data_IF_903641025344
#
_entry.id   IF_903641025344
#
_cell.length_a   1.000
_cell.length_b   1.000
_cell.length_c   1.000
_cell.angle_alpha   90.00
_cell.angle_beta   90.00
_cell.angle_gamma   90.00
#
_symmetry.space_group_name_H-M   'P 1'
#
loop_
_entity.id
_entity.type
_entity.pdbx_description
1 polymer ?
#
# COMPACT_ATOMS: atom_id res chain seq x y z
N UNK A 1 -7.28 -3.81 26.17
CA UNK A 1 -7.81 -2.31 25.26
C UNK A 1 -6.99 -2.57 24.23
N UNK A 2 -7.33 -3.25 23.03
CA UNK A 2 -6.92 -2.39 21.65
C UNK A 2 -6.42 -1.38 21.72
N UNK A 3 -5.17 -0.71 21.88
CA UNK A 3 -4.49 0.49 21.62
C UNK A 3 -4.68 0.66 19.84
N UNK A 4 -6.00 2.19 20.25
CA UNK A 4 -6.59 2.44 19.23
C UNK A 4 -5.62 3.18 17.90
N UNK A 5 -4.86 2.85 16.72
CA UNK A 5 -3.51 3.45 16.31
C UNK A 5 -4.63 4.27 15.17
N UNK A 6 -4.38 5.41 14.88
CA UNK A 6 -4.67 6.36 13.66
C UNK A 6 -3.36 6.09 12.85
N UNK A 7 -3.68 5.61 11.49
CA UNK A 7 -2.59 6.19 10.45
C UNK A 7 -3.15 6.85 9.77
N UNK A 8 -2.83 8.36 9.77
CA UNK A 8 -3.19 9.43 8.74
C UNK A 8 -2.30 9.63 7.46
N UNK A 9 -2.74 9.26 6.48
CA UNK A 9 -1.67 9.84 5.34
C UNK A 9 -1.82 11.33 4.79
N UNK A 10 -0.40 11.75 4.78
CA UNK A 10 -0.41 13.99 4.86
C UNK A 10 -0.16 13.95 3.48
N UNK A 11 0.44 13.20 2.61
CA UNK A 11 1.30 13.41 1.36
C UNK A 11 2.27 13.01 0.87
N UNK A 12 2.15 13.30 -0.45
CA UNK A 12 3.29 12.73 -0.93
C UNK A 12 4.45 13.71 -1.81
N UNK A 13 5.86 13.54 -1.86
CA UNK A 13 7.01 14.20 -2.46
C UNK A 13 7.74 13.49 -3.52
N UNK A 14 7.76 13.66 -4.92
CA UNK A 14 8.85 12.90 -6.17
C UNK A 14 9.87 13.42 -5.79
N UNK A 15 10.46 12.82 -5.85
CA UNK A 15 12.77 13.26 -5.68
C UNK A 15 12.91 12.37 -6.83
N UNK A 16 13.83 12.60 -7.30
CA UNK A 16 15.14 12.35 -8.24
C UNK A 16 14.66 10.67 -8.52
N UNK A 17 15.12 10.04 -7.61
CA UNK A 17 15.21 8.25 -7.18
C UNK A 17 14.04 7.71 -6.71
N UNK A 18 12.99 8.62 -5.77
CA UNK A 18 12.14 7.56 -5.32
C UNK A 18 11.07 9.03 -5.31
N UNK A 19 9.84 7.93 -4.52
CA UNK A 19 8.48 9.12 -4.29
C UNK A 19 8.47 8.65 -2.73
N UNK A 20 8.45 9.67 -2.09
CA UNK A 20 8.20 9.81 -0.48
C UNK A 20 6.60 10.11 -0.65
N UNK A 21 6.38 9.04 0.53
CA UNK A 21 4.97 9.12 1.25
C UNK A 21 4.78 9.35 3.13
N UNK A 22 4.47 10.60 3.42
CA UNK A 22 4.42 10.57 4.53
C UNK A 22 3.04 10.66 5.15
N UNK A 23 3.42 9.68 6.34
CA UNK A 23 2.31 9.30 7.35
C UNK A 23 2.45 10.02 8.74
N UNK A 24 1.34 10.29 9.79
CA UNK A 24 1.03 10.55 10.98
C UNK A 24 0.67 9.39 11.82
N UNK A 25 1.32 8.96 12.39
CA UNK A 25 0.91 8.06 13.54
C UNK A 25 0.25 8.67 14.86
N UNK A 26 -0.72 8.21 15.75
CA UNK A 26 -1.24 8.44 16.76
C UNK A 26 -1.89 7.82 17.20
N UNK A 27 -1.07 7.05 18.48
CA UNK A 27 -1.88 6.31 19.65
C UNK A 27 -2.60 7.13 20.61
N UNK A 28 -3.64 6.56 21.02
CA UNK A 28 -4.60 7.10 21.92
C UNK A 28 -4.01 8.27 22.35
N UNK A 29 -2.84 8.36 23.38
CA UNK A 29 -2.64 9.65 24.38
C UNK A 29 -1.17 9.96 24.11
N UNK A 30 -0.61 8.84 23.42
CA UNK A 30 1.32 9.60 22.53
C UNK A 30 1.08 10.62 21.34
N UNK A 31 2.01 11.53 21.51
CA UNK A 31 2.40 12.17 20.90
C UNK A 31 2.46 11.96 19.43
N UNK A 32 2.22 12.73 18.28
CA UNK A 32 2.20 12.04 16.83
C UNK A 32 3.45 12.19 15.68
N UNK A 33 3.64 10.52 15.67
CA UNK A 33 5.09 10.08 15.16
C UNK A 33 4.62 10.30 13.67
N UNK A 34 5.41 10.70 13.42
CA UNK A 34 5.65 11.25 11.32
C UNK A 34 6.38 9.93 11.03
N UNK A 35 6.08 9.23 9.82
CA UNK A 35 6.88 8.06 9.45
C UNK A 35 7.00 8.93 7.61
N UNK A 36 7.53 8.33 7.23
CA UNK A 36 8.33 8.44 5.58
C UNK A 36 8.79 7.02 4.89
N UNK A 37 7.14 6.60 3.78
CA UNK A 37 7.87 5.06 3.22
C UNK A 37 8.47 5.87 1.67
N UNK A 38 8.75 4.99 1.30
CA UNK A 38 9.50 5.01 -0.02
C UNK A 38 9.45 4.21 -1.29
N UNK A 39 9.19 4.58 -2.05
CA UNK A 39 8.73 3.69 -3.52
C UNK A 39 9.69 3.76 -4.45
N UNK A 40 10.98 3.34 -5.36
CA UNK A 40 11.77 3.34 -5.80
C UNK A 40 11.04 4.02 -7.38
N UNK A 41 11.56 4.73 -8.32
CA UNK A 41 10.58 5.38 -9.11
C UNK A 41 10.57 4.53 -10.01
N UNK A 42 11.96 3.62 -10.68
CA UNK A 42 11.52 2.22 -11.41
C UNK A 42 10.45 1.24 -10.88
N UNK A 43 9.59 1.24 -9.81
CA UNK A 43 8.52 0.24 -9.72
C UNK A 43 7.43 0.97 -10.39
N UNK A 44 7.18 2.31 -10.59
CA UNK A 44 6.43 3.06 -11.01
C UNK A 44 7.02 3.13 -12.55
N UNK A 45 8.23 3.21 -12.81
CA UNK A 45 8.21 3.28 -14.63
C UNK A 45 8.26 1.85 -15.02
N UNK A 46 8.42 0.63 -14.43
CA UNK A 46 8.28 -0.60 -14.71
C UNK A 46 6.68 -1.39 -15.00
N UNK A 47 5.92 -0.13 -14.39
CA UNK A 47 4.06 -0.51 -14.41
C UNK A 47 4.05 -1.86 -13.26
N UNK A 48 5.39 -2.03 -12.26
CA UNK A 48 4.75 -2.48 -11.38
C UNK A 48 4.10 -2.10 -10.14
N UNK A 49 3.79 -1.07 -10.08
CA UNK A 49 3.03 -0.04 -9.26
C UNK A 49 2.25 1.12 -10.00
N UNK A 50 1.17 1.43 -9.80
CA UNK A 50 0.41 2.35 -9.70
C UNK A 50 0.46 3.36 -8.98
N UNK A 51 0.24 4.48 -9.26
CA UNK A 51 0.54 5.93 -8.19
C UNK A 51 -0.48 6.21 -7.85
N UNK A 52 -1.58 5.90 -8.18
CA UNK A 52 -2.77 5.57 -7.41
C UNK A 52 -3.41 4.91 -6.14
N UNK A 53 -2.23 3.56 -6.29
CA UNK A 53 -1.59 2.33 -5.53
C UNK A 53 -0.83 2.33 -4.22
N UNK A 54 -0.23 3.57 -4.25
CA UNK A 54 1.00 3.67 -3.95
C UNK A 54 0.83 3.80 -2.28
N UNK A 55 -0.07 5.33 -2.08
CA UNK A 55 -0.37 5.12 -0.37
C UNK A 55 -1.02 4.12 0.08
N UNK A 56 -1.71 3.37 -0.58
CA UNK A 56 -2.33 2.07 -0.15
C UNK A 56 -1.64 0.63 0.66
N UNK A 57 -0.44 0.57 -0.78
CA UNK A 57 1.11 -0.20 -0.43
C UNK A 57 1.65 0.77 0.52
N UNK A 58 1.85 1.81 1.08
CA UNK A 58 2.89 2.05 2.40
C UNK A 58 1.84 2.01 3.53
N UNK A 59 0.77 2.40 3.17
CA UNK A 59 -0.15 2.35 4.09
C UNK A 59 0.21 0.71 5.27
N UNK A 60 -0.45 -0.10 4.30
CA UNK A 60 -0.08 -1.65 4.33
C UNK A 60 1.31 -2.17 5.01
N UNK A 61 2.02 -1.85 4.44
CA UNK A 61 3.47 -2.08 5.34
C UNK A 61 3.94 -0.99 6.48
N UNK A 62 3.37 -0.05 6.60
CA UNK A 62 3.30 0.92 8.06
C UNK A 62 2.74 0.17 8.80
N UNK A 63 1.05 -0.56 8.83
CA UNK A 63 0.35 -1.50 9.60
C UNK A 63 1.00 -2.84 10.26
N UNK A 64 1.97 -3.25 9.21
CA UNK A 64 2.07 -4.56 9.37
C UNK A 64 4.01 -4.28 10.77
N UNK A 65 4.62 -3.51 10.45
CA UNK A 65 5.72 -2.80 11.13
C UNK A 65 5.21 -2.40 12.59
N UNK A 66 3.77 -1.48 12.52
CA UNK A 66 3.30 -0.99 13.63
C UNK A 66 2.73 -2.28 14.85
N UNK A 67 1.93 -3.61 13.82
CA UNK A 67 2.01 -4.93 14.42
C UNK A 67 2.94 -5.22 15.05
N UNK A 68 4.45 -5.51 14.07
CA UNK A 68 4.90 -6.66 14.65
C UNK A 68 6.10 -5.61 15.64
N UNK A 69 6.06 -4.50 15.95
CA UNK A 69 6.76 -3.97 17.11
C UNK A 69 5.74 -3.05 18.42
N UNK A 70 4.78 -3.97 18.51
CA UNK A 70 3.44 -3.14 19.44
C UNK A 70 3.19 -1.85 19.49
N UNK A 71 3.07 -1.40 18.46
CA UNK A 71 2.76 0.03 17.74
C UNK A 71 4.03 1.03 17.70
N UNK A 72 4.92 0.56 18.13
CA UNK A 72 6.65 1.83 18.69
C UNK A 72 7.66 1.12 17.75
N UNK A 73 7.75 1.08 16.22
CA UNK A 73 8.46 0.80 15.59
C UNK A 73 9.69 1.41 16.02
N UNK A 74 11.13 0.98 16.05
CA UNK A 74 11.93 1.54 15.87
C UNK A 74 12.57 2.71 15.51
N UNK A 75 12.58 2.27 13.30
CA UNK A 75 12.35 2.91 12.90
C UNK A 75 11.25 4.07 12.04
N UNK A 76 11.42 5.50 11.71
CA UNK A 76 10.08 6.11 11.20
C UNK A 76 10.52 6.23 9.67
N UNK A 77 11.41 5.72 9.05
CA UNK A 77 11.59 5.85 7.46
C UNK A 77 11.17 3.88 7.11
N UNK A 78 10.86 3.78 6.13
CA UNK A 78 10.80 2.34 5.60
C UNK A 78 10.81 2.38 4.00
N UNK A 79 11.55 1.26 3.69
CA UNK A 79 11.29 1.61 1.91
C UNK A 79 10.72 0.23 1.36
N UNK A 80 9.51 0.39 0.38
CA UNK A 80 8.98 -0.54 0.26
C UNK A 80 9.91 -1.62 -0.42
N UNK A 81 9.90 -2.79 -0.36
CA UNK A 81 10.59 -4.18 -1.08
C UNK A 81 9.67 -4.37 -2.44
N UNK A 82 10.62 -5.00 -3.01
CA UNK A 82 9.92 -5.99 -4.64
C UNK A 82 9.25 -6.86 -3.79
N UNK A 83 8.95 -7.52 -2.86
CA UNK A 83 8.24 -8.38 -2.00
C UNK A 83 6.90 -8.31 -1.38
N UNK A 84 7.16 -6.34 -1.25
CA UNK A 84 5.56 -5.65 -0.36
C UNK A 84 5.07 -5.59 -1.69
N UNK A 85 5.50 -4.93 -2.63
CA UNK A 85 4.68 -5.12 -4.43
C UNK A 85 4.25 -6.29 -4.93
N UNK A 86 4.50 -7.44 -4.96
CA UNK A 86 4.41 -8.90 -5.31
C UNK A 86 3.35 -8.73 -4.81
N UNK A 87 3.24 -8.78 -3.34
CA UNK A 87 2.63 -9.21 -2.42
C UNK A 87 1.02 -8.63 -2.80
N UNK A 88 1.33 -7.35 -2.76
CA UNK A 88 -0.15 -6.23 -3.03
C UNK A 88 -0.47 -6.64 -4.28
N UNK A 89 -0.04 -6.45 -5.10
CA UNK A 89 -0.38 -7.22 -6.69
C UNK A 89 -1.17 -8.67 -6.57
N UNK A 90 -0.68 -9.52 -5.65
CA UNK A 90 -1.06 -10.76 -5.31
C UNK A 90 -2.97 -10.74 -4.59
N UNK A 91 -2.31 -9.47 -4.01
CA UNK A 91 -3.94 -9.32 -2.71
C UNK A 91 -4.62 -8.84 -3.90
N UNK A 92 -4.56 -8.23 -4.93
CA UNK A 92 -5.46 -7.55 -6.05
C UNK A 92 -5.75 -7.01 -7.21
N UNK A 93 -4.63 -8.88 -7.53
CA UNK A 93 -5.57 -9.59 -8.54
C UNK A 93 -6.42 -9.86 -9.33
N UNK A 94 -6.98 -8.89 -10.24
CA UNK A 94 -8.64 -9.43 -10.33
C UNK A 94 -9.00 -10.83 -10.43
N UNK A 95 -9.86 -11.50 -9.83
CA UNK A 95 -10.39 -12.67 -9.42
C UNK A 95 -10.62 -12.94 -10.46
N UNK A 96 -10.68 -14.04 -11.30
CA UNK A 96 -10.75 -14.53 -12.79
C UNK A 96 -11.87 -14.83 -12.56
N UNK A 97 -12.84 -14.05 -13.65
CA UNK A 97 -14.19 -14.16 -13.88
C UNK A 97 -13.94 -15.35 -14.89
N UNK A 98 -14.67 -16.28 -14.22
CA UNK A 98 -15.20 -17.30 -15.48
C UNK A 98 -15.98 -16.55 -16.14
N UNK A 99 -15.59 -16.55 -17.40
CA UNK A 99 -16.65 -15.96 -18.22
C UNK A 99 -17.86 -16.53 -18.81
N UNK A 100 -18.71 -16.38 -17.68
CA UNK A 100 -20.30 -17.25 -18.35
C UNK A 100 -20.81 -16.38 -19.01
N UNK A 101 -20.22 -16.13 -20.18
CA UNK A 101 -21.12 -15.39 -21.42
C UNK A 101 -21.38 -16.85 -22.39
N UNK A 102 -22.41 -17.71 -21.84
CA UNK A 102 -23.17 -18.58 -22.81
C UNK A 102 -23.24 -17.75 -24.12
N UNK A 103 -23.03 -17.89 -25.25
CA UNK A 103 -23.38 -16.97 -26.65
C UNK A 103 -25.03 -17.64 -26.69
N UNK A 104 -25.70 -16.78 -27.03
CA UNK A 104 -27.12 -16.90 -27.13
C UNK A 104 -27.41 -17.55 -28.75
N UNK A 105 -28.09 -18.92 -28.46
CA UNK A 105 -28.36 -19.65 -29.46
C UNK A 105 -29.13 -19.05 -30.96
N UNK A 106 -28.54 -19.09 -31.77
CA UNK A 106 -28.46 -18.23 -33.38
C UNK A 106 -30.39 -18.41 -33.22
N UNK A 107 -31.33 -17.92 -33.42
CA UNK A 107 -32.81 -18.73 -34.14
C UNK A 107 -32.96 -18.90 -35.48
N UNK A 108 -32.85 -20.22 -35.44
CA UNK A 108 -32.62 -20.57 -36.83
C UNK A 108 -34.35 -20.27 -37.51
N UNK A 109 -34.12 -19.36 -38.97
CA UNK A 109 -35.37 -19.27 -39.79
C UNK A 109 -36.70 -18.63 -39.28
#
# INVERSE_FOLDING_TARGET
MSDNVIVQFVGFEAKALVREYNFHVRQASSEIREFTLTIVNEAFNSRRVRYQDAPEICSLRLHRELATYSNCPPQAHYRISEIDLDEYRNAHAPKASGNTYKPKPAESL
#
